data_IF_583424470641
#
_entry.id   IF_583424470641
#
_cell.length_a   1.000
_cell.length_b   1.000
_cell.length_c   1.000
_cell.angle_alpha   90.00
_cell.angle_beta   90.00
_cell.angle_gamma   90.00
#
_symmetry.space_group_name_H-M   'P 1'
#
loop_
_entity.id
_entity.type
_entity.pdbx_description
1 polymer ?
#
# COMPACT_ATOMS: atom_id res chain seq x y z
N UNK A 1 -3.29 13.76 -6.58
CA UNK A 1 -4.13 14.18 -7.64
C UNK A 1 -5.39 14.52 -6.87
N UNK A 2 -6.29 15.26 -7.72
CA UNK A 2 -7.91 15.30 -6.90
C UNK A 2 -7.80 14.05 -5.57
N UNK A 3 -8.43 13.07 -6.29
CA UNK A 3 -8.45 11.84 -5.14
C UNK A 3 -7.57 11.98 -3.66
N UNK A 4 -6.50 12.28 -3.43
CA UNK A 4 -5.36 12.67 -2.24
C UNK A 4 -6.24 14.05 -1.37
N UNK A 5 -6.63 14.73 -2.05
CA UNK A 5 -7.29 16.36 -1.59
C UNK A 5 -8.85 15.58 -0.70
N UNK A 6 -9.77 14.44 -2.00
CA UNK A 6 -10.28 14.45 -1.35
C UNK A 6 -10.53 13.38 0.02
N UNK A 7 -9.29 12.77 -0.20
CA UNK A 7 -8.90 11.76 1.11
C UNK A 7 -8.58 12.10 2.14
N UNK A 8 -8.67 11.86 3.33
CA UNK A 8 -7.97 12.88 4.59
C UNK A 8 -6.88 11.41 4.84
N UNK A 9 -5.73 11.36 4.52
CA UNK A 9 -5.02 10.09 4.75
C UNK A 9 -4.35 10.62 6.21
N UNK A 10 -4.42 9.61 7.23
CA UNK A 10 -3.57 9.69 8.49
C UNK A 10 -2.16 8.87 8.12
N UNK A 11 -2.40 8.35 6.78
CA UNK A 11 -0.62 7.40 7.02
C UNK A 11 -0.73 7.70 5.70
N UNK A 12 0.98 8.33 5.42
CA UNK A 12 1.66 7.94 3.74
C UNK A 12 2.74 7.25 3.70
N UNK A 13 2.60 6.12 2.64
CA UNK A 13 3.33 4.45 2.90
C UNK A 13 4.42 4.83 1.05
N UNK A 14 5.78 4.78 2.32
CA UNK A 14 6.93 4.63 0.46
C UNK A 14 7.61 3.15 0.39
N UNK A 15 7.03 2.38 -0.10
CA UNK A 15 7.62 1.29 -0.60
C UNK A 15 9.00 1.26 -1.43
N UNK A 16 10.05 1.03 -1.07
CA UNK A 16 11.29 1.05 -1.64
C UNK A 16 12.29 -0.26 -1.86
N UNK A 17 12.07 -0.45 -3.46
CA UNK A 17 12.84 -1.68 -3.45
C UNK A 17 14.63 -1.26 -3.64
N UNK A 18 15.22 -1.69 -2.51
CA UNK A 18 17.16 -1.24 -2.13
C UNK A 18 17.60 -2.33 -2.60
N UNK A 19 17.24 -3.05 -3.70
CA UNK A 19 17.97 -4.29 -4.38
C UNK A 19 19.35 -3.91 -4.82
N UNK A 20 19.81 -2.69 -4.67
CA UNK A 20 20.97 -2.54 -4.90
C UNK A 20 21.57 -2.25 -4.07
N UNK A 21 21.47 -2.08 -2.71
CA UNK A 21 21.73 -0.73 -1.58
C UNK A 21 22.15 -1.90 -0.12
N UNK A 22 23.03 -1.44 0.65
CA UNK A 22 23.35 -2.07 1.62
C UNK A 22 22.75 -2.13 2.89
N UNK A 23 21.74 -2.93 3.54
CA UNK A 23 21.21 -2.37 4.88
C UNK A 23 21.64 -1.44 5.70
N UNK A 24 23.10 -1.50 6.02
CA UNK A 24 23.64 -0.39 7.08
C UNK A 24 24.04 1.06 7.26
N UNK A 25 24.26 1.19 5.76
CA UNK A 25 24.44 2.51 5.63
C UNK A 25 22.68 3.08 5.32
N UNK A 26 21.39 2.46 4.58
CA UNK A 26 20.56 2.98 4.76
C UNK A 26 19.61 2.82 6.36
N UNK A 27 20.00 2.40 6.85
CA UNK A 27 19.04 1.50 8.27
C UNK A 27 19.83 3.51 9.38
N UNK A 28 21.30 2.92 9.04
CA UNK A 28 21.74 3.83 10.00
C UNK A 28 21.61 5.31 9.47
N UNK A 29 21.57 5.57 8.39
CA UNK A 29 20.82 6.95 7.59
C UNK A 29 19.49 7.43 7.89
N UNK A 30 18.17 6.74 8.66
CA UNK A 30 17.28 6.80 9.08
C UNK A 30 16.96 7.23 10.58
N UNK A 31 18.06 6.48 11.53
CA UNK A 31 18.84 6.20 12.95
C UNK A 31 18.79 7.72 12.73
N UNK A 32 20.23 7.84 12.27
CA UNK A 32 19.97 9.35 12.14
C UNK A 32 19.33 10.33 12.24
N UNK A 33 18.98 10.25 11.30
CA UNK A 33 17.32 11.77 10.95
C UNK A 33 16.18 11.10 12.31
N UNK A 34 16.25 10.11 13.19
CA UNK A 34 15.11 9.85 14.25
C UNK A 34 14.46 8.91 13.73
N UNK A 35 14.05 8.50 12.53
CA UNK A 35 13.21 7.37 12.14
C UNK A 35 13.38 6.20 13.34
N UNK A 36 12.28 5.82 13.74
CA UNK A 36 12.26 4.60 14.63
C UNK A 36 12.37 3.36 13.31
N UNK A 37 13.11 2.43 13.67
CA UNK A 37 13.20 1.13 12.63
C UNK A 37 13.58 0.26 13.16
N UNK A 38 12.58 -1.03 12.32
CA UNK A 38 12.94 -2.50 12.98
C UNK A 38 13.27 -3.70 11.76
N UNK A 39 14.20 -4.33 11.89
CA UNK A 39 13.85 -5.34 11.04
C UNK A 39 13.18 -6.46 11.49
N UNK A 40 12.42 -6.91 10.21
CA UNK A 40 10.83 -7.85 10.32
C UNK A 40 11.25 -8.67 10.55
N UNK A 41 11.36 -9.21 11.53
CA UNK A 41 11.42 -11.07 12.09
C UNK A 41 11.40 -11.65 11.37
N UNK A 42 11.69 -12.44 10.48
CA UNK A 42 11.17 -13.79 9.83
C UNK A 42 10.26 -14.87 10.71
N UNK A 43 10.78 -15.28 11.93
CA UNK A 43 10.80 -16.68 12.75
C UNK A 43 9.11 -16.25 13.76
N UNK A 44 8.77 -15.06 13.54
CA UNK A 44 7.81 -14.24 14.44
C UNK A 44 6.53 -14.64 13.86
N UNK A 45 5.24 -14.16 14.04
CA UNK A 45 3.97 -13.83 13.79
C UNK A 45 4.09 -12.59 13.31
N UNK A 46 3.91 -12.30 11.46
CA UNK A 46 4.00 -11.01 10.82
C UNK A 46 3.36 -10.36 11.64
N UNK A 47 1.45 -10.69 11.82
CA UNK A 47 0.85 -9.64 12.67
C UNK A 47 1.30 -9.18 13.93
N UNK A 48 1.84 -10.13 14.71
CA UNK A 48 2.70 -9.47 15.81
C UNK A 48 3.55 -8.70 15.93
N UNK A 49 4.66 -8.72 14.65
CA UNK A 49 5.64 -7.85 14.42
C UNK A 49 5.30 -6.92 14.40
N UNK A 50 4.26 -6.48 13.08
CA UNK A 50 3.66 -5.34 12.93
C UNK A 50 3.00 -4.94 14.54
N UNK A 51 2.22 -5.58 15.06
CA UNK A 51 1.77 -4.48 16.11
C UNK A 51 2.83 -4.04 17.05
N UNK A 52 3.72 -4.89 17.14
CA UNK A 52 4.63 -4.41 18.08
C UNK A 52 5.34 -2.93 17.60
N UNK A 53 5.30 -3.12 15.85
CA UNK A 53 5.90 -2.06 15.26
C UNK A 53 5.16 -0.76 15.34
N UNK A 54 3.90 -1.22 15.36
CA UNK A 54 2.73 0.12 15.61
C UNK A 54 3.09 0.77 16.71
N UNK A 55 3.38 -0.15 17.87
CA UNK A 55 3.22 0.41 19.55
C UNK A 55 4.19 1.02 19.59
N UNK A 56 5.55 0.64 19.12
CA UNK A 56 6.83 1.30 19.16
C UNK A 56 7.63 2.54 18.58
N UNK A 57 6.70 2.85 17.85
CA UNK A 57 6.70 4.01 16.62
C UNK A 57 5.99 4.72 16.60
N UNK A 58 6.03 6.04 16.23
CA UNK A 58 4.69 7.27 16.05
C UNK A 58 5.39 7.87 14.50
N UNK A 59 3.96 8.72 13.98
CA UNK A 59 4.19 9.56 12.64
C UNK A 59 3.89 9.49 11.53
N UNK A 60 3.06 9.95 10.65
CA UNK A 60 2.24 9.80 9.62
C UNK A 60 3.04 8.71 8.55
N UNK A 61 4.20 9.45 8.34
CA UNK A 61 5.22 8.61 7.53
C UNK A 61 5.64 7.45 7.71
N UNK A 62 5.18 6.48 6.96
CA UNK A 62 5.67 4.70 6.48
C UNK A 62 6.54 4.44 5.65
N UNK A 63 8.03 3.52 5.98
CA UNK A 63 8.79 3.57 4.99
C UNK A 63 8.57 1.66 5.00
N UNK A 64 8.43 0.78 3.73
CA UNK A 64 8.44 -0.25 4.19
C UNK A 64 9.96 -0.46 2.87
N UNK A 65 10.95 -1.38 3.05
CA UNK A 65 12.46 -0.96 2.87
C UNK A 65 12.76 -2.56 2.58
N UNK A 66 12.61 -2.69 1.15
CA UNK A 66 13.10 -4.40 0.59
C UNK A 66 14.13 -4.34 0.38
N UNK A 67 15.04 -5.22 0.65
CA UNK A 67 16.01 -5.37 0.27
C UNK A 67 16.90 -6.89 -0.31
N UNK A 68 18.05 -7.06 -0.45
CA UNK A 68 18.03 -7.92 -1.18
C UNK A 68 18.12 -10.02 -0.08
N UNK A 69 18.16 -10.71 -0.37
CA UNK A 69 17.65 -11.85 0.43
C UNK A 69 16.51 -12.07 0.71
N UNK A 70 15.63 -10.83 0.45
CA UNK A 70 14.13 -10.87 1.15
C UNK A 70 14.37 -10.17 2.75
N UNK A 71 15.20 -9.16 2.86
CA UNK A 71 14.94 -8.87 4.11
C UNK A 71 14.41 -7.81 4.20
N UNK A 72 13.11 -7.60 5.08
CA UNK A 72 12.03 -6.57 5.27
C UNK A 72 12.20 -5.29 5.84
N UNK A 73 12.69 -4.28 5.91
CA UNK A 73 13.01 -2.84 7.38
C UNK A 73 11.86 -2.52 7.04
N UNK A 74 11.31 -2.27 8.22
CA UNK A 74 10.17 -1.16 8.27
C UNK A 74 10.84 -0.16 9.38
N UNK A 75 10.16 1.55 8.41
CA UNK A 75 10.51 2.50 9.55
C UNK A 75 9.67 3.77 9.24
N UNK A 76 9.50 4.08 10.27
CA UNK A 76 8.39 5.18 10.82
C UNK A 76 9.04 6.52 11.10
N UNK A 77 8.41 7.52 10.66
CA UNK A 77 8.97 9.34 10.49
C UNK A 77 7.68 9.56 10.82
N UNK A 78 8.09 10.96 11.68
CA UNK A 78 7.40 12.32 11.76
C UNK A 78 7.38 13.03 10.37
N UNK A 79 8.35 12.91 9.57
CA UNK A 79 8.40 13.94 8.20
C UNK A 79 8.93 12.94 7.12
N UNK A 80 8.88 13.42 6.29
CA UNK A 80 9.42 12.80 4.59
C UNK A 80 10.65 12.76 4.87
N UNK A 81 11.56 11.39 5.26
CA UNK A 81 12.93 11.37 4.79
C UNK A 81 12.87 11.06 3.49
N UNK A 82 13.80 11.83 2.47
CA UNK A 82 14.11 11.62 0.98
C UNK A 82 15.51 12.09 0.95
N UNK A 83 16.49 10.65 -0.29
CA UNK A 83 17.81 10.81 -0.66
C UNK A 83 17.59 10.29 -1.87
N UNK A 84 18.31 11.46 -2.46
CA UNK A 84 18.67 11.72 -4.01
C UNK A 84 18.96 10.34 -4.76
N UNK A 85 19.72 9.25 -4.27
CA UNK A 85 20.02 7.94 -4.62
C UNK A 85 18.81 7.28 -4.35
N UNK A 86 18.24 6.82 -3.72
CA UNK A 86 17.27 6.40 -3.87
C UNK A 86 16.34 5.80 -4.95
N UNK A 87 15.64 4.74 -4.75
CA UNK A 87 14.99 4.24 -6.71
C UNK A 87 13.64 5.26 -6.00
N UNK A 88 13.18 5.13 -7.34
CA UNK A 88 11.58 6.01 -7.11
C UNK A 88 10.74 5.28 -6.06
N UNK A 89 10.20 5.46 -5.09
CA UNK A 89 9.04 4.46 -4.64
C UNK A 89 7.96 4.61 -4.69
N UNK A 90 7.42 3.46 -4.73
CA UNK A 90 5.88 3.44 -4.99
C UNK A 90 4.91 4.05 -3.67
N UNK A 91 4.24 4.58 -3.82
CA UNK A 91 3.64 5.89 -3.04
C UNK A 91 1.82 4.61 -2.74
N UNK A 92 1.27 4.68 -1.69
CA UNK A 92 0.68 4.56 -0.82
C UNK A 92 0.18 5.31 0.10
N UNK A 93 -1.14 5.15 0.29
CA UNK A 93 -1.96 6.04 1.38
C UNK A 93 -2.63 5.06 2.47
N UNK A 94 -2.62 5.48 3.74
CA UNK A 94 -3.68 5.07 4.32
C UNK A 94 -4.60 5.97 5.32
N UNK A 95 -6.61 5.13 5.77
CA UNK A 95 -6.99 5.89 6.09
C UNK A 95 -6.61 6.02 7.81
N UNK A 96 -6.57 5.04 8.06
CA UNK A 96 -6.53 4.33 9.93
C UNK A 96 -5.18 3.49 10.16
N UNK A 97 -4.95 3.46 11.55
CA UNK A 97 -4.21 2.80 11.66
C UNK A 97 -4.79 1.25 11.64
N UNK A 98 -5.92 0.91 11.45
CA UNK A 98 -6.58 -0.85 11.13
C UNK A 98 -5.84 -0.49 9.50
N UNK A 99 -6.21 0.43 8.53
CA UNK A 99 -5.34 0.05 7.00
C UNK A 99 -3.78 0.00 6.86
N UNK A 100 -3.22 1.00 7.91
CA UNK A 100 -1.88 0.80 7.71
C UNK A 100 -1.60 -0.70 8.22
N UNK A 101 -1.74 -1.35 8.99
CA UNK A 101 -1.76 -2.71 9.65
C UNK A 101 -1.96 -3.86 8.46
N UNK A 102 -2.86 -3.56 7.42
CA UNK A 102 -3.37 -4.42 6.69
C UNK A 102 -2.54 -4.28 5.95
N UNK A 103 -2.08 -2.98 4.96
CA UNK A 103 -1.11 -2.40 4.35
C UNK A 103 0.00 -3.57 4.75
N UNK A 104 0.80 -3.21 5.80
CA UNK A 104 1.92 -3.88 6.02
C UNK A 104 2.10 -5.59 6.10
N UNK A 105 0.89 -5.88 6.73
CA UNK A 105 0.61 -7.42 6.41
C UNK A 105 0.62 -8.09 5.24
N UNK A 106 0.18 -7.46 4.08
CA UNK A 106 0.29 -7.74 2.67
C UNK A 106 1.47 -7.48 2.01
N UNK A 107 2.31 -6.62 2.46
CA UNK A 107 3.91 -6.79 2.54
C UNK A 107 4.50 -7.14 3.02
N UNK A 108 4.44 -8.11 3.98
CA UNK A 108 5.12 -8.64 5.02
C UNK A 108 5.01 -10.52 4.56
N UNK A 109 3.68 -10.54 4.10
CA UNK A 109 3.51 -12.05 4.11
C UNK A 109 1.99 -12.14 2.51
N UNK A 110 2.91 -13.06 1.40
CA UNK A 110 1.98 -13.65 0.40
C UNK A 110 1.17 -14.49 0.71
N UNK A 111 0.88 -14.89 1.57
CA UNK A 111 -0.23 -15.32 2.56
C UNK A 111 -1.67 -14.48 2.43
N UNK A 112 -1.06 -12.98 3.05
CA UNK A 112 -2.15 -12.13 3.67
C UNK A 112 -2.52 -10.95 2.55
N UNK A 113 -1.52 -11.43 1.23
CA UNK A 113 -1.43 -10.57 -0.14
C UNK A 113 -3.20 -11.34 -0.63
N UNK A 114 -2.89 -12.43 -0.88
CA UNK A 114 -4.30 -13.16 -1.60
C UNK A 114 -5.33 -12.85 -0.77
N UNK A 115 -5.44 -13.27 0.40
CA UNK A 115 -6.86 -12.53 1.15
C UNK A 115 -7.41 -10.99 1.45
N UNK A 116 -6.30 -10.60 0.75
CA UNK A 116 -6.88 -9.00 0.63
C UNK A 116 -7.19 -8.70 -0.66
N UNK A 117 -6.78 -9.64 -1.67
CA UNK A 117 -6.70 -9.29 -3.69
C UNK A 117 -8.14 -10.24 -3.79
N UNK A 118 -8.45 -11.53 -2.90
CA UNK A 118 -9.69 -12.29 -3.65
C UNK A 118 -10.73 -11.10 -3.39
N UNK A 119 -11.20 -10.81 -2.76
CA UNK A 119 -12.16 -9.79 -2.60
C UNK A 119 -12.58 -8.11 -3.69
N UNK A 120 -11.45 -7.83 -4.17
CA UNK A 120 -11.09 -7.01 -5.47
C UNK A 120 -11.44 -7.56 -6.48
N UNK A 121 -10.72 -9.16 -6.91
CA UNK A 121 -10.97 -10.05 -7.86
C UNK A 121 -12.56 -10.27 -7.99
N UNK A 122 -13.10 -10.78 -6.80
CA UNK A 122 -14.59 -11.02 -6.78
C UNK A 122 -15.67 -10.37 -7.17
N UNK A 123 -15.08 -8.99 -6.98
CA UNK A 123 -16.15 -7.34 -7.01
C UNK A 123 -16.11 -7.12 -8.67
N UNK A 124 -14.88 -6.67 -8.94
CA UNK A 124 -14.41 -7.21 -10.88
C UNK A 124 -15.56 -8.00 -11.53
N UNK A 125 -14.86 -9.42 -11.30
CA UNK A 125 -16.06 -10.57 -11.77
C UNK A 125 -17.36 -10.27 -11.54
N UNK A 126 -18.06 -10.13 -10.46
CA UNK A 126 -19.18 -9.37 -10.80
C UNK A 126 -19.71 -8.03 -11.37
N UNK A 127 -18.99 -7.20 -11.54
CA UNK A 127 -19.11 -6.43 -12.22
C UNK A 127 -18.94 -6.66 -13.55
N UNK A 128 -17.79 -6.93 -14.70
CA UNK A 128 -17.55 -7.88 -15.76
C UNK A 128 -18.96 -8.26 -16.04
N UNK A 129 -19.07 -9.75 -15.13
CA UNK A 129 -20.30 -10.50 -15.40
C UNK A 129 -21.77 -9.70 -15.66
N UNK A 130 -22.07 -8.60 -15.08
CA UNK A 130 -22.91 -7.85 -15.19
C UNK A 130 -23.05 -6.84 -16.49
N UNK A 131 -21.50 -6.51 -16.87
CA UNK A 131 -21.69 -5.81 -17.95
C UNK A 131 -21.50 -7.17 -19.27
N UNK A 132 -21.50 -8.18 -19.55
CA UNK A 132 -20.85 -8.86 -20.11
C UNK A 132 -22.92 -9.02 -20.30
N UNK A 133 -23.83 -9.65 -19.20
CA UNK A 133 -24.80 -9.86 -19.51
C UNK A 133 -25.79 -8.59 -20.39
N UNK A 134 -25.37 -7.85 -20.06
CA UNK A 134 -26.18 -6.39 -20.22
C UNK A 134 -25.62 -5.68 -21.78
N UNK A 135 -24.09 -6.21 -22.18
CA UNK A 135 -23.31 -5.75 -23.66
C UNK A 135 -23.88 -6.46 -24.44
N UNK A 136 -24.57 -7.84 -24.00
CA UNK A 136 -25.78 -8.70 -25.24
C UNK A 136 -26.48 -7.94 -26.43
N UNK A 137 -27.42 -7.14 -25.31
CA UNK A 137 -28.29 -6.08 -25.96
C UNK A 137 -28.10 -4.52 -26.76
N UNK A 138 -27.39 -4.04 -25.96
CA UNK A 138 -26.44 -2.49 -27.14
C UNK A 138 -25.06 -2.56 -27.11
N UNK A 139 -24.86 -2.42 -28.45
CA UNK A 139 -23.09 -2.13 -28.47
C UNK A 139 -22.82 -0.32 -28.20
N UNK A 140 -23.65 0.03 -27.78
CA UNK A 140 -23.82 1.26 -27.45
C UNK A 140 -23.19 1.20 -25.96
N UNK A 141 -23.53 0.64 -25.65
CA UNK A 141 -23.42 0.71 -23.67
C UNK A 141 -21.59 0.44 -23.38
N UNK A 142 -21.02 -0.52 -24.49
CA UNK A 142 -19.42 -1.05 -24.57
C UNK A 142 -18.82 0.44 -25.01
N UNK A 143 -19.61 1.53 -25.62
CA UNK A 143 -18.36 2.29 -25.78
C UNK A 143 -18.69 3.89 -24.35
N UNK A 144 -19.82 3.52 -24.02
CA UNK A 144 -20.47 4.14 -22.66
C UNK A 144 -19.08 3.61 -21.74
N UNK A 145 -18.85 2.16 -21.59
CA UNK A 145 -18.35 1.81 -20.39
C UNK A 145 -16.72 2.07 -20.47
N UNK A 146 -16.10 2.15 -21.95
CA UNK A 146 -14.88 2.86 -21.92
C UNK A 146 -14.91 4.07 -21.51
N UNK A 147 -15.59 4.88 -21.86
CA UNK A 147 -15.33 6.14 -21.14
C UNK A 147 -15.51 6.07 -19.83
N UNK A 148 -16.93 5.73 -19.25
CA UNK A 148 -16.93 5.12 -17.60
C UNK A 148 -15.50 4.81 -17.22
N UNK A 149 -14.94 4.21 -17.69
CA UNK A 149 -13.64 3.03 -17.23
C UNK A 149 -12.49 4.02 -16.57
N UNK A 150 -12.51 5.67 -17.04
CA UNK A 150 -11.90 6.38 -16.28
C UNK A 150 -12.19 6.86 -15.50
N UNK A 151 -13.59 7.17 -14.86
CA UNK A 151 -14.54 7.67 -13.78
C UNK A 151 -14.28 6.50 -12.77
N UNK A 152 -14.34 5.25 -12.53
CA UNK A 152 -14.55 4.01 -12.65
C UNK A 152 -13.33 3.68 -11.71
N UNK A 153 -11.57 3.55 -12.33
CA UNK A 153 -10.77 3.93 -11.49
C UNK A 153 -10.46 4.66 -10.86
N UNK A 154 -11.12 6.24 -10.65
CA UNK A 154 -10.71 6.63 -9.54
C UNK A 154 -11.78 6.37 -8.20
N UNK A 155 -13.00 6.00 -8.57
CA UNK A 155 -13.83 5.32 -8.14
C UNK A 155 -13.17 4.04 -7.31
N UNK A 156 -13.26 3.38 -7.91
CA UNK A 156 -12.13 2.32 -7.10
C UNK A 156 -11.03 2.38 -6.49
N UNK A 157 -10.41 3.62 -6.35
CA UNK A 157 -9.36 4.20 -5.55
C UNK A 157 -9.89 4.71 -4.18
N UNK A 158 -11.60 5.43 -4.84
CA UNK A 158 -12.05 5.57 -3.24
C UNK A 158 -12.48 4.51 -2.79
N UNK A 159 -13.24 3.48 -2.87
CA UNK A 159 -14.00 2.43 -2.53
C UNK A 159 -12.97 1.38 -2.24
N UNK A 160 -11.76 1.02 -2.31
CA UNK A 160 -9.97 0.58 -2.37
C UNK A 160 -10.24 1.11 -0.88
N UNK A 161 -9.77 2.57 -0.62
CA UNK A 161 -9.30 3.03 0.41
C UNK A 161 -10.45 2.73 1.57
N UNK A 162 -11.85 2.68 1.10
CA UNK A 162 -12.99 2.77 2.10
C UNK A 162 -13.22 1.68 2.85
N UNK A 163 -12.82 0.55 1.73
CA UNK A 163 -12.87 -1.06 2.38
C UNK A 163 -11.71 -1.91 2.95
N UNK A 164 -10.27 -1.41 1.91
CA UNK A 164 -9.17 -1.91 2.69
C UNK A 164 -8.70 -1.08 3.78
N UNK A 165 -9.29 0.20 3.56
CA UNK A 165 -8.49 1.15 4.04
C UNK A 165 -6.87 2.01 4.03
N UNK A 166 -6.58 1.32 2.63
CA UNK A 166 -5.15 2.02 2.12
C UNK A 166 -5.77 1.77 0.48
N UNK A 167 -4.91 2.74 0.07
CA UNK A 167 -4.69 2.67 -1.53
C UNK A 167 -3.53 3.03 -2.14
N UNK A 168 -3.48 2.77 -3.47
CA UNK A 168 -2.18 3.46 -4.06
C UNK A 168 -2.44 4.41 -4.72
N UNK A 169 -1.45 5.76 -4.31
CA UNK A 169 -1.15 7.72 -4.37
C UNK A 169 -1.13 7.50 -6.44
#
# INVERSE_FOLDING_TARGET
>A
MIVERLLSPSYRIRVLNMGKFEPGEIVDGFRQRGAYIMEFPRDIDPELAIESFMASSYGPYVYVLKFPKGRLFLARHTTWVFEKKWPSPERYIARDESGLKRFLLKEASRKSMILMEVPAMLIWGVVWWLIWKYSREYPLATFLLFFLGFLLNDLAKVFEYFVLGYCKE
#
